data_IF_274429726867
#
_entry.id   IF_274429726867
#
_cell.length_a   1.000
_cell.length_b   1.000
_cell.length_c   1.000
_cell.angle_alpha   90.00
_cell.angle_beta   90.00
_cell.angle_gamma   90.00
#
_symmetry.space_group_name_H-M   'P 1'
#
loop_
_entity.id
_entity.type
_entity.pdbx_description
1 polymer ?
#
# COMPACT_ATOMS: atom_id res chain seq x y z
N UNK A 1 46.97 6.23 1.39
CA UNK A 1 45.40 6.74 -0.33
C UNK A 1 45.48 5.02 -0.59
N UNK A 2 46.14 4.29 -1.43
CA UNK A 2 45.80 2.79 -2.39
C UNK A 2 44.99 2.42 -1.90
N UNK A 3 45.09 1.78 -0.50
CA UNK A 3 43.86 0.75 0.16
C UNK A 3 42.20 1.62 0.30
N UNK A 4 42.23 2.74 0.34
CA UNK A 4 41.20 3.60 0.39
C UNK A 4 40.42 3.63 -1.28
N UNK A 5 40.74 3.55 -1.88
CA UNK A 5 40.88 3.69 -3.62
C UNK A 5 39.96 2.19 -4.17
N UNK A 6 41.30 1.47 -3.32
CA UNK A 6 40.86 0.13 -3.53
C UNK A 6 39.19 -0.52 -2.96
N UNK A 7 39.05 0.01 -2.14
CA UNK A 7 37.82 0.26 -0.88
C UNK A 7 36.56 0.40 -1.69
N UNK A 8 36.82 2.24 -2.26
CA UNK A 8 35.82 2.58 -2.88
C UNK A 8 35.79 2.51 -4.43
N UNK A 9 36.35 1.36 -5.23
CA UNK A 9 36.21 0.97 -6.53
C UNK A 9 35.54 -0.38 -5.83
N UNK A 10 35.70 -0.87 -4.64
CA UNK A 10 34.93 -2.28 -4.76
C UNK A 10 33.53 -1.68 -4.42
N UNK A 11 33.13 -1.09 -3.76
CA UNK A 11 31.92 -0.57 -3.21
C UNK A 11 31.03 0.54 -4.42
N UNK A 12 31.46 0.90 -5.27
CA UNK A 12 31.45 1.10 -6.68
C UNK A 12 31.05 0.06 -7.29
N UNK A 13 31.92 -1.12 -7.42
CA UNK A 13 31.94 -2.32 -8.10
C UNK A 13 30.23 -2.87 -7.68
N UNK A 14 30.24 -3.15 -5.85
CA UNK A 14 29.16 -4.08 -5.58
C UNK A 14 27.85 -3.38 -5.81
N UNK A 15 27.88 -1.74 -5.72
CA UNK A 15 26.68 -0.91 -6.26
C UNK A 15 26.18 -1.11 -7.64
N UNK A 16 27.14 -1.05 -8.43
CA UNK A 16 26.57 -1.46 -9.75
C UNK A 16 26.16 -2.99 -10.18
N UNK A 17 26.77 -4.00 -9.36
CA UNK A 17 25.99 -5.08 -9.57
C UNK A 17 24.93 -5.84 -9.06
N UNK A 18 24.80 -4.78 -7.78
CA UNK A 18 23.36 -4.82 -6.97
C UNK A 18 22.42 -4.29 -7.70
N UNK A 19 22.29 -3.85 -8.59
CA UNK A 19 21.72 -2.60 -9.56
C UNK A 19 20.63 -3.43 -10.40
N UNK A 20 19.96 -4.16 -9.43
CA UNK A 20 18.74 -4.93 -10.33
C UNK A 20 17.24 -4.25 -10.40
N UNK A 21 16.63 -4.14 -11.53
CA UNK A 21 15.14 -3.81 -11.64
C UNK A 21 14.81 -3.80 -10.52
N UNK A 22 13.52 -2.48 -9.77
CA UNK A 22 13.09 -3.56 -8.59
C UNK A 22 11.51 -3.90 -9.02
N UNK A 23 11.87 -5.44 -8.67
CA UNK A 23 10.31 -6.39 -9.18
C UNK A 23 9.34 -6.03 -8.17
N UNK A 24 8.75 -4.31 -8.95
CA UNK A 24 6.86 -4.14 -8.43
C UNK A 24 6.20 -4.98 -8.46
N UNK A 25 5.39 -5.41 -7.87
CA UNK A 25 4.02 -6.29 -8.05
C UNK A 25 3.34 -6.51 -9.48
N UNK A 26 4.15 -7.77 -9.92
CA UNK A 26 4.31 -7.93 -11.52
C UNK A 26 2.84 -8.34 -11.68
N UNK A 27 1.83 -8.55 -11.12
CA UNK A 27 0.07 -9.30 -11.51
C UNK A 27 -0.21 -8.37 -12.09
N UNK A 28 -0.14 -6.73 -12.32
CA UNK A 28 -0.79 -5.66 -13.22
C UNK A 28 -0.32 -5.67 -14.64
N UNK A 29 1.19 -5.45 -14.34
CA UNK A 29 2.30 -5.71 -15.04
C UNK A 29 1.46 -7.06 -16.58
N UNK A 30 1.74 -8.24 -15.66
CA UNK A 30 1.51 -9.29 -16.24
C UNK A 30 -0.07 -9.30 -16.93
N UNK A 31 -0.86 -8.87 -16.66
CA UNK A 31 -2.19 -8.55 -16.46
C UNK A 31 -2.77 -7.96 -17.63
N UNK A 32 -2.08 -6.94 -17.93
CA UNK A 32 -1.77 -5.81 -19.01
C UNK A 32 -1.24 -5.79 -20.32
N UNK A 33 0.11 -6.87 -20.05
CA UNK A 33 1.10 -6.68 -20.80
C UNK A 33 2.00 -5.87 -20.23
N UNK A 34 2.12 -5.26 -20.00
CA UNK A 34 2.84 -3.45 -19.97
C UNK A 34 4.34 -3.82 -18.83
N UNK A 35 5.13 -2.97 -19.30
CA UNK A 35 6.26 -2.35 -18.56
C UNK A 35 5.94 -2.28 -17.35
N UNK A 36 6.36 -2.23 -16.30
CA UNK A 36 6.44 -1.57 -14.72
C UNK A 36 7.16 0.09 -15.06
N UNK A 37 7.82 0.07 -16.12
CA UNK A 37 8.10 1.72 -16.31
C UNK A 37 6.49 2.40 -16.55
N UNK A 38 5.67 1.52 -16.54
CA UNK A 38 4.73 2.60 -17.44
C UNK A 38 4.04 3.60 -16.10
N UNK A 39 3.71 2.59 -15.33
CA UNK A 39 2.86 3.03 -13.85
C UNK A 39 4.26 3.28 -12.96
N UNK A 40 5.23 3.29 -12.91
CA UNK A 40 6.19 3.26 -11.77
C UNK A 40 7.55 4.50 -12.39
N UNK A 41 7.72 5.46 -11.07
CA UNK A 41 9.12 6.30 -11.29
C UNK A 41 9.73 5.60 -10.52
N UNK A 42 11.40 5.39 -10.50
CA UNK A 42 12.24 4.86 -9.33
C UNK A 42 11.64 5.01 -8.45
N UNK A 43 11.73 3.46 -7.42
CA UNK A 43 10.72 3.00 -5.87
C UNK A 43 11.24 4.51 -5.21
N UNK A 44 10.17 5.04 -4.10
CA UNK A 44 8.98 4.30 -3.91
C UNK A 44 7.84 5.40 -5.15
N UNK A 45 7.99 6.31 -5.75
CA UNK A 45 7.14 7.30 -6.76
C UNK A 45 6.01 6.30 -7.71
N UNK A 46 5.17 6.65 -7.83
CA UNK A 46 4.26 6.50 -9.22
C UNK A 46 4.76 7.78 -9.95
N UNK A 47 3.92 7.08 -11.58
CA UNK A 47 3.94 8.17 -12.36
C UNK A 47 2.47 8.58 -12.29
N UNK A 48 1.78 10.14 -12.83
CA UNK A 48 0.45 10.16 -13.06
C UNK A 48 -0.56 8.95 -13.53
N UNK A 49 -0.07 8.46 -14.38
CA UNK A 49 -0.41 7.01 -14.62
C UNK A 49 -0.70 6.01 -13.88
N UNK A 50 -0.01 5.68 -13.13
CA UNK A 50 -0.22 4.79 -12.13
C UNK A 50 -0.53 5.28 -10.78
N UNK A 51 -0.60 6.64 -10.87
CA UNK A 51 -1.73 7.58 -9.68
C UNK A 51 -3.22 6.85 -10.48
N UNK A 52 -3.22 7.30 -11.54
CA UNK A 52 -4.71 6.92 -12.35
C UNK A 52 -4.86 5.55 -12.05
N UNK A 53 -4.01 4.18 -12.24
CA UNK A 53 -3.93 3.15 -12.28
C UNK A 53 -4.72 2.61 -11.30
N UNK A 54 -3.93 3.10 -9.63
CA UNK A 54 -4.58 2.72 -8.78
C UNK A 54 -5.67 3.30 -8.28
N UNK A 55 -6.09 4.41 -8.77
CA UNK A 55 -7.12 4.83 -7.87
C UNK A 55 -8.71 4.38 -8.60
N UNK A 56 -8.54 3.67 -10.36
CA UNK A 56 -9.59 3.22 -10.79
C UNK A 56 -9.45 1.94 -10.08
N UNK A 57 -8.90 1.24 -9.04
CA UNK A 57 -8.87 -0.07 -8.67
C UNK A 57 -7.87 -0.86 -9.50
N UNK A 58 -7.11 -0.50 -9.58
CA UNK A 58 -6.29 -1.72 -10.62
C UNK A 58 -6.98 -1.98 -12.23
N UNK A 59 -7.72 -0.93 -12.46
CA UNK A 59 -8.41 -1.26 -13.55
C UNK A 59 -8.14 -0.53 -14.76
N UNK A 60 -7.67 -1.05 -16.00
CA UNK A 60 -7.66 -0.46 -17.39
C UNK A 60 -8.66 0.08 -17.96
N UNK A 61 -9.87 0.71 -18.11
CA UNK A 61 -11.02 0.83 -18.60
C UNK A 61 -10.39 0.59 -20.53
N UNK A 62 -11.70 -0.24 -20.86
CA UNK A 62 -12.02 -0.69 -22.59
C UNK A 62 -10.25 -1.57 -22.97
N UNK A 63 -9.55 -2.20 -21.81
CA UNK A 63 -8.59 -2.95 -22.18
C UNK A 63 -8.82 -4.42 -21.60
N UNK A 64 -9.26 -5.30 -22.30
CA UNK A 64 -9.51 -6.41 -22.06
C UNK A 64 -8.13 -7.33 -21.54
N UNK A 65 -8.35 -8.61 -20.70
CA UNK A 65 -7.40 -9.34 -20.12
C UNK A 65 -7.67 -10.89 -19.83
N UNK A 66 -8.02 -11.15 -21.82
CA UNK A 66 -8.67 -12.70 -21.61
C UNK A 66 -7.81 -13.54 -20.94
N UNK A 67 -6.31 -13.22 -20.81
CA UNK A 67 -5.60 -14.30 -19.88
C UNK A 67 -5.25 -14.59 -18.35
N UNK A 68 -6.34 -13.20 -18.14
CA UNK A 68 -6.09 -12.83 -16.46
C UNK A 68 -7.57 -13.52 -16.23
N UNK A 69 -8.77 -13.39 -16.72
CA UNK A 69 -9.91 -13.11 -16.32
C UNK A 69 -10.49 -14.55 -17.12
N UNK A 70 -11.83 -15.34 -16.45
CA UNK A 70 -12.42 -16.41 -17.41
C UNK A 70 -13.38 -15.52 -17.79
N UNK A 71 -13.26 -15.98 -19.23
CA UNK A 71 -14.70 -15.86 -19.73
C UNK A 71 -16.37 -16.84 -19.56
N UNK A 72 -17.07 -16.04 -18.67
CA UNK A 72 -18.11 -16.88 -17.90
C UNK A 72 -19.82 -16.70 -19.12
N UNK A 73 -19.34 -15.69 -19.82
CA UNK A 73 -20.55 -15.02 -20.44
C UNK A 73 -21.65 -14.30 -19.21
N UNK A 74 -20.96 -13.85 -18.55
CA UNK A 74 -21.30 -12.94 -17.55
C UNK A 74 -20.75 -11.43 -17.96
N UNK A 75 -20.89 -10.41 -17.89
CA UNK A 75 -20.65 -9.09 -18.25
C UNK A 75 -20.49 -8.25 -16.80
N UNK A 76 -20.89 -8.68 -15.88
CA UNK A 76 -20.72 -7.95 -14.76
C UNK A 76 -20.09 -8.67 -12.99
N UNK A 77 -19.46 -9.74 -13.64
CA UNK A 77 -17.98 -10.46 -13.02
C UNK A 77 -17.20 -10.58 -13.36
N UNK A 78 -15.82 -9.56 -13.54
CA UNK A 78 -14.19 -10.17 -13.84
C UNK A 78 -14.17 -11.11 -12.39
N UNK A 79 -14.04 -12.75 -13.21
CA UNK A 79 -13.82 -14.10 -12.89
C UNK A 79 -12.39 -14.50 -12.98
N UNK A 80 -11.87 -14.12 -11.91
CA UNK A 80 -9.88 -13.74 -11.77
C UNK A 80 -9.68 -15.49 -12.13
N UNK A 81 -8.72 -15.98 -12.98
CA UNK A 81 -8.27 -17.25 -13.18
C UNK A 81 -7.77 -17.50 -12.10
N UNK A 82 -6.46 -16.64 -11.78
CA UNK A 82 -5.74 -16.85 -10.67
C UNK A 82 -5.83 -15.20 -9.73
N UNK A 83 -5.43 -15.93 -7.72
CA UNK A 83 -5.25 -14.43 -7.27
C UNK A 83 -4.30 -14.02 -7.35
N UNK A 84 -4.17 -12.61 -7.56
CA UNK A 84 -3.08 -11.86 -7.91
C UNK A 84 -2.46 -11.94 -6.40
N UNK A 85 -0.99 -12.60 -6.08
CA UNK A 85 -0.43 -12.37 -5.05
C UNK A 85 0.90 -12.23 -5.21
N UNK A 86 1.41 -11.05 -4.59
CA UNK A 86 2.70 -10.64 -4.66
C UNK A 86 3.49 -10.53 -3.38
N UNK A 87 5.21 -10.41 -3.17
CA UNK A 87 5.32 -10.57 -1.66
C UNK A 87 6.48 -9.40 -1.93
N UNK A 88 6.56 -8.59 -0.58
CA UNK A 88 7.08 -7.55 -0.67
C UNK A 88 8.40 -7.72 0.54
N UNK A 89 9.74 -7.56 0.13
CA UNK A 89 10.77 -7.85 1.26
C UNK A 89 11.27 -6.04 1.61
N UNK A 90 11.45 -6.18 2.25
CA UNK A 90 12.23 -4.64 2.86
C UNK A 90 13.57 -4.77 4.06
N UNK A 91 14.79 -4.28 3.21
CA UNK A 91 15.60 -4.41 4.44
C UNK A 91 16.51 -3.16 4.82
N UNK A 92 17.34 -3.26 5.67
CA UNK A 92 18.22 -2.25 6.21
C UNK A 92 19.89 -2.48 6.42
N UNK A 93 20.46 -1.55 6.55
CA UNK A 93 21.98 -1.93 6.38
C UNK A 93 22.01 -1.11 7.90
N UNK A 94 22.12 -1.41 8.59
CA UNK A 94 22.54 -0.34 10.42
C UNK A 94 23.90 -0.52 10.63
N UNK A 95 24.40 0.51 11.51
CA UNK A 95 25.62 0.62 11.97
C UNK A 95 25.87 1.03 13.35
N UNK A 96 25.14 0.40 14.41
CA UNK A 96 24.97 0.94 16.01
C UNK A 96 26.64 1.14 16.20
N UNK A 97 26.93 2.67 16.69
CA UNK A 97 27.55 2.86 17.05
C UNK A 97 28.11 3.37 18.10
N UNK A 98 26.84 3.44 19.10
CA UNK A 98 25.98 3.99 20.47
C UNK A 98 26.40 2.76 21.70
N UNK A 99 26.15 1.04 20.88
CA UNK A 99 26.34 0.73 21.93
C UNK A 99 27.60 -0.28 21.51
N UNK A 100 27.20 -1.26 20.65
CA UNK A 100 28.11 -2.02 20.11
C UNK A 100 29.23 -2.23 19.37
N UNK A 101 29.04 -1.06 18.87
CA UNK A 101 30.20 -0.50 17.50
C UNK A 101 30.09 -1.86 16.21
N UNK A 102 29.24 -2.76 16.03
CA UNK A 102 28.59 -3.37 14.99
C UNK A 102 27.89 -3.17 13.73
N UNK A 103 28.66 -3.87 12.39
CA UNK A 103 27.59 -3.38 11.90
C UNK A 103 26.42 -4.77 11.62
N UNK A 104 25.40 -4.25 11.23
CA UNK A 104 24.44 -5.25 11.74
C UNK A 104 23.45 -5.36 9.97
N UNK A 105 22.98 -6.96 10.20
CA UNK A 105 21.85 -6.41 8.36
C UNK A 105 20.97 -7.27 8.83
N UNK A 106 19.81 -6.39 8.94
CA UNK A 106 18.46 -6.22 9.71
C UNK A 106 17.53 -6.56 8.03
N UNK A 107 18.36 -7.19 7.37
CA UNK A 107 16.93 -7.91 6.16
C UNK A 107 16.83 -9.35 6.06
N UNK A 108 15.55 -9.52 5.84
CA UNK A 108 14.50 -8.71 6.08
C UNK A 108 14.28 -8.98 7.16
N UNK A 109 13.77 -6.61 7.38
CA UNK A 109 12.69 -6.12 8.10
C UNK A 109 11.77 -6.17 8.12
N UNK A 110 11.06 -6.17 6.99
CA UNK A 110 9.53 -6.11 6.93
C UNK A 110 9.21 -7.32 5.69
N UNK A 111 8.11 -8.01 5.71
CA UNK A 111 7.75 -8.83 4.57
C UNK A 111 6.33 -8.80 4.50
N UNK A 112 5.78 -8.43 3.18
CA UNK A 112 4.63 -7.77 2.92
C UNK A 112 3.98 -9.14 1.75
N UNK A 113 2.97 -9.58 2.43
CA UNK A 113 1.51 -10.48 1.56
C UNK A 113 0.97 -9.41 1.11
N UNK A 114 0.70 -9.45 -0.41
CA UNK A 114 -0.46 -8.44 -1.03
C UNK A 114 -1.12 -8.93 -2.31
N UNK A 115 -2.29 -8.56 -2.43
CA UNK A 115 -3.53 -8.80 -3.07
C UNK A 115 -4.08 -7.62 -3.78
N UNK A 116 -4.03 -7.50 -4.79
CA UNK A 116 -5.25 -6.42 -5.42
C UNK A 116 -5.68 -6.93 -6.41
N UNK A 117 -6.95 -5.92 -7.26
CA UNK A 117 -7.81 -6.69 -8.44
C UNK A 117 -9.15 -6.48 -8.25
N UNK A 118 -9.72 -6.67 -9.50
CA UNK A 118 -10.20 -5.92 -10.08
C UNK A 118 -12.11 -7.64 -9.54
N UNK A 119 -13.07 -6.89 -9.16
CA UNK A 119 -13.90 -7.70 -8.89
C UNK A 119 -14.99 -7.71 -10.16
N UNK A 120 -15.13 -6.07 -10.67
CA UNK A 120 -15.88 -6.06 -11.90
C UNK A 120 -15.35 -4.63 -12.04
N UNK A 121 -16.01 -4.19 -13.49
CA UNK A 121 -15.62 -3.04 -14.20
C UNK A 121 -15.40 -2.18 -13.16
N UNK A 122 -16.39 -1.86 -12.08
CA UNK A 122 -16.16 -0.78 -11.11
C UNK A 122 -16.26 -0.65 -9.67
N UNK A 123 -15.12 -2.19 -9.39
CA UNK A 123 -15.17 -2.65 -7.64
C UNK A 123 -14.30 -3.29 -8.04
N UNK A 124 -13.11 -2.95 -7.70
CA UNK A 124 -11.95 -3.69 -6.80
C UNK A 124 -11.56 -3.96 -5.25
N UNK A 125 -10.43 -4.54 -5.18
CA UNK A 125 -10.11 -5.09 -3.39
C UNK A 125 -8.82 -4.77 -3.54
N UNK A 126 -7.96 -4.45 -2.59
CA UNK A 126 -6.99 -4.36 -2.32
C UNK A 126 -7.06 -5.35 -0.70
N UNK A 127 -5.54 -5.70 -0.28
CA UNK A 127 -5.66 -6.19 0.68
C UNK A 127 -3.46 -6.32 1.42
N UNK A 128 -3.20 -6.38 2.21
CA UNK A 128 -2.00 -6.83 2.83
C UNK A 128 -1.88 -7.01 4.14
N UNK A 129 -0.84 -8.30 4.55
CA UNK A 129 -0.44 -8.59 5.62
C UNK A 129 1.10 -7.99 5.65
N UNK A 130 1.52 -7.53 6.88
CA UNK A 130 2.89 -7.32 7.54
C UNK A 130 3.31 -8.36 8.26
N UNK A 131 4.68 -8.82 7.86
CA UNK A 131 5.09 -9.43 8.92
C UNK A 131 6.66 -9.19 9.20
N UNK A 132 6.67 -8.83 10.61
CA UNK A 132 8.30 -7.93 10.77
C UNK A 132 9.36 -8.79 11.66
N UNK A 133 10.59 -8.78 11.44
CA UNK A 133 11.47 -9.28 11.92
C UNK A 133 11.62 -9.72 13.71
N UNK A 134 10.74 -8.79 13.96
CA UNK A 134 10.57 -8.72 15.76
C UNK A 134 10.28 -9.63 16.63
N UNK A 135 9.71 -10.62 15.14
CA UNK A 135 9.28 -11.75 15.87
C UNK A 135 7.59 -11.83 15.73
N UNK A 136 6.77 -9.94 15.67
CA UNK A 136 5.76 -9.46 15.42
C UNK A 136 5.17 -10.41 14.20
N UNK A 137 3.53 -10.81 14.18
CA UNK A 137 3.09 -10.65 12.99
C UNK A 137 1.64 -10.32 13.48
N UNK A 138 1.64 -8.75 12.68
CA UNK A 138 0.58 -7.49 13.13
C UNK A 138 -0.86 -7.42 12.38
N UNK A 139 -0.90 -8.84 11.58
CA UNK A 139 -1.97 -9.14 10.75
C UNK A 139 -2.37 -8.69 9.53
N UNK A 140 -3.42 -8.29 9.47
CA UNK A 140 -3.98 -7.97 8.24
C UNK A 140 -3.92 -6.24 8.77
N UNK A 141 -3.28 -5.49 7.34
CA UNK A 141 -3.52 -4.44 7.66
C UNK A 141 -4.13 -3.26 6.56
N UNK A 142 -4.24 -3.53 5.60
CA UNK A 142 -5.14 -3.04 4.93
C UNK A 142 -6.19 -4.15 4.18
N UNK A 143 -7.21 -3.87 3.76
CA UNK A 143 -8.18 -4.72 3.61
C UNK A 143 -9.54 -4.05 3.25
N UNK A 144 -9.89 -3.76 1.71
CA UNK A 144 -10.75 -2.68 1.41
C UNK A 144 -11.54 -3.25 -0.03
N UNK A 145 -13.05 -2.84 0.09
CA UNK A 145 -13.17 -2.83 -1.02
C UNK A 145 -13.05 -1.56 -1.52
N UNK A 146 -13.27 -1.47 -2.98
CA UNK A 146 -13.33 -0.06 -3.37
C UNK A 146 -14.41 0.24 -4.92
N UNK A 147 -15.12 0.90 -4.80
CA UNK A 147 -16.49 1.40 -5.50
C UNK A 147 -15.95 2.31 -6.34
N UNK A 148 -15.94 2.44 -7.92
CA UNK A 148 -14.99 3.28 -8.43
C UNK A 148 -16.27 3.72 -9.90
N UNK A 149 -15.89 5.02 -9.78
CA UNK A 149 -16.44 5.61 -11.04
C UNK A 149 -18.16 5.83 -10.10
N UNK A 150 -18.57 5.94 -8.75
CA UNK A 150 -20.17 6.15 -8.90
C UNK A 150 -20.63 7.58 -9.60
N UNK A 151 -21.84 7.22 -9.87
CA UNK A 151 -22.52 7.64 -10.69
C UNK A 151 -22.07 8.40 -12.33
N UNK A 152 -21.17 7.34 -12.06
CA UNK A 152 -20.41 7.81 -13.69
C UNK A 152 -19.59 9.16 -13.57
N UNK A 153 -19.03 9.64 -12.17
CA UNK A 153 -18.45 11.04 -11.97
C UNK A 153 -17.02 9.74 -11.47
N UNK A 154 -15.80 10.91 -10.94
CA UNK A 154 -14.66 10.94 -10.50
C UNK A 154 -14.96 10.66 -8.82
N UNK A 155 -16.03 10.16 -8.26
CA UNK A 155 -16.29 9.86 -6.94
C UNK A 155 -16.21 8.53 -7.17
N UNK A 156 -15.47 8.14 -5.53
CA UNK A 156 -15.23 6.76 -5.37
C UNK A 156 -15.43 6.66 -3.98
N UNK A 157 -15.74 5.50 -3.58
CA UNK A 157 -16.29 4.92 -2.31
C UNK A 157 -14.94 3.97 -1.71
N UNK A 158 -14.11 3.85 -0.57
CA UNK A 158 -13.35 2.77 0.00
C UNK A 158 -14.25 2.35 1.18
N UNK A 159 -13.93 1.26 1.43
CA UNK A 159 -15.45 0.48 2.31
C UNK A 159 -14.29 -0.91 3.28
N UNK A 160 -13.47 -0.47 3.95
CA UNK A 160 -12.80 -1.64 4.94
C UNK A 160 -11.93 -1.06 6.08
N UNK A 161 -10.39 -1.75 5.97
CA UNK A 161 -9.58 -1.22 7.16
C UNK A 161 -8.68 -0.72 5.94
N UNK A 162 -8.33 -0.03 6.36
CA UNK A 162 -7.24 1.18 5.83
C UNK A 162 -6.31 2.14 6.27
N UNK A 163 -5.30 2.83 5.87
CA UNK A 163 -4.58 3.88 6.41
C UNK A 163 -5.72 5.07 6.82
N UNK A 164 -5.21 5.80 7.54
CA UNK A 164 -5.94 7.32 8.04
C UNK A 164 -5.66 8.54 6.72
N UNK A 165 -4.24 7.98 7.47
CA UNK A 165 -2.87 8.76 6.33
C UNK A 165 -3.07 8.87 5.03
N UNK A 166 -4.06 7.79 4.21
CA UNK A 166 -3.42 7.79 3.21
C UNK A 166 -3.66 8.32 1.51
N UNK A 167 -4.67 9.47 1.63
CA UNK A 167 -4.88 10.34 1.26
C UNK A 167 -4.08 11.45 0.92
N UNK A 168 -3.09 11.63 2.37
CA UNK A 168 -2.41 12.25 2.07
C UNK A 168 -0.89 12.26 1.59
N UNK A 169 0.18 11.02 2.49
CA UNK A 169 1.41 10.65 2.35
C UNK A 169 1.38 9.26 3.17
N UNK A 170 1.25 8.29 2.08
CA UNK A 170 1.21 6.80 2.76
C UNK A 170 2.15 6.56 3.41
N UNK A 171 2.10 6.24 4.09
CA UNK A 171 3.30 5.64 5.61
C UNK A 171 4.24 4.49 4.57
N UNK A 172 3.40 3.48 3.97
CA UNK A 172 4.35 2.38 3.27
C UNK A 172 4.98 2.59 1.66
N UNK A 173 5.01 3.94 1.50
CA UNK A 173 6.04 4.41 0.32
C UNK A 173 7.06 5.40 1.11
N UNK A 174 7.54 5.22 2.79
CA UNK A 174 8.99 5.89 2.79
C UNK A 174 9.55 5.21 2.88
N UNK A 175 10.62 5.93 2.48
CA UNK A 175 12.24 5.72 2.71
C UNK A 175 12.98 4.86 3.74
N UNK A 176 12.48 5.79 4.92
CA UNK A 176 12.68 5.63 6.30
C UNK A 176 13.04 4.39 6.92
N UNK A 177 13.69 4.04 7.70
CA UNK A 177 13.50 2.76 8.62
C UNK A 177 12.33 3.18 9.57
N UNK A 178 12.61 4.79 10.22
CA UNK A 178 11.37 4.87 11.03
C UNK A 178 10.25 5.57 10.18
N UNK A 179 9.05 5.12 10.71
CA UNK A 179 7.71 5.94 10.58
C UNK A 179 7.65 7.30 10.46
N UNK A 180 6.71 8.16 10.00
CA UNK A 180 5.83 9.01 10.51
C UNK A 180 5.32 9.06 11.68
N UNK A 181 6.48 9.30 12.61
CA UNK A 181 5.73 9.72 13.69
C UNK A 181 4.61 10.80 14.49
N UNK A 182 4.16 11.68 13.78
CA UNK A 182 3.25 12.16 13.56
C UNK A 182 1.98 11.63 13.23
N UNK A 183 1.80 10.71 12.26
CA UNK A 183 0.56 10.12 12.06
C UNK A 183 0.59 9.22 13.37
N UNK A 184 0.91 8.58 14.09
CA UNK A 184 1.34 7.86 14.99
C UNK A 184 0.75 8.26 16.64
N UNK A 185 0.55 9.90 16.65
CA UNK A 185 0.71 10.73 17.55
C UNK A 185 -1.01 10.30 18.28
N UNK A 186 -1.19 9.93 19.42
CA UNK A 186 -2.45 10.10 20.13
C UNK A 186 -2.44 11.22 21.09
N UNK A 187 -3.80 12.37 21.28
CA UNK A 187 -4.11 12.68 21.93
C UNK A 187 -4.55 12.45 23.40
N UNK A 188 -3.73 12.68 23.94
CA UNK A 188 -4.48 12.83 25.43
C UNK A 188 -5.02 11.27 26.00
N UNK A 189 -6.27 11.38 25.79
CA UNK A 189 -6.77 9.44 25.99
C UNK A 189 -7.54 9.16 24.48
N UNK A 190 -7.15 9.60 23.48
CA UNK A 190 -7.76 9.50 22.69
C UNK A 190 -6.85 8.28 21.77
N UNK A 191 -8.13 7.51 21.51
CA UNK A 191 -7.79 5.92 20.99
C UNK A 191 -6.76 6.08 19.09
N UNK A 192 -7.78 6.51 18.99
CA UNK A 192 -7.68 7.30 17.07
C UNK A 192 -6.09 8.35 16.96
N UNK A 193 -5.54 7.76 16.60
CA UNK A 193 -4.00 8.39 15.26
C UNK A 193 -4.28 8.05 13.57
N UNK A 194 -3.48 8.88 12.84
CA UNK A 194 -3.50 8.83 11.40
C UNK A 194 -2.99 7.61 10.70
N UNK A 195 -2.73 6.45 11.48
CA UNK A 195 -1.77 4.93 11.14
C UNK A 195 -3.15 3.93 10.53
N UNK A 196 -3.90 3.56 10.88
CA UNK A 196 -4.87 2.64 10.41
C UNK A 196 -6.27 2.72 11.28
N UNK A 197 -7.09 2.42 10.29
CA UNK A 197 -8.52 2.54 10.89
C UNK A 197 -9.54 1.72 9.87
N UNK A 198 -11.04 1.02 10.53
CA UNK A 198 -12.00 0.61 9.86
C UNK A 198 -13.05 1.87 9.26
N UNK A 199 -13.83 1.73 8.58
CA UNK A 199 -14.67 3.11 7.99
C UNK A 199 -14.93 2.71 6.95
N UNK A 200 -15.82 3.94 6.10
CA UNK A 200 -15.63 4.35 4.94
C UNK A 200 -14.82 5.68 4.61
N UNK A 201 -14.51 5.58 3.08
CA UNK A 201 -13.35 6.86 2.76
C UNK A 201 -14.26 7.39 1.76
N UNK A 202 -14.54 8.06 0.92
CA UNK A 202 -15.30 9.24 -0.23
C UNK A 202 -13.98 10.14 -0.49
N UNK A 203 -13.43 9.68 -1.94
CA UNK A 203 -12.93 10.62 -2.59
C UNK A 203 -13.21 11.25 -4.10
N UNK A 204 -13.24 12.29 -4.24
CA UNK A 204 -13.87 12.56 -4.99
C UNK A 204 -12.92 14.07 -5.65
N UNK A 205 -12.57 13.82 -7.00
CA UNK A 205 -11.42 14.31 -8.14
C UNK A 205 -12.90 15.73 -8.83
N UNK A 206 -12.39 17.22 -8.41
CA UNK A 206 -12.95 18.07 -9.35
C UNK A 206 -12.15 18.33 -10.64
N UNK A 207 -13.07 18.95 -11.76
CA UNK A 207 -12.15 19.15 -12.71
C UNK A 207 -11.06 20.45 -12.73
N UNK A 208 -11.20 21.09 -11.36
CA UNK A 208 -9.86 21.56 -11.04
C UNK A 208 -8.60 20.84 -10.76
N UNK A 209 -8.49 20.01 -10.79
CA UNK A 209 -7.40 19.14 -10.65
C UNK A 209 -7.12 18.95 -9.07
N UNK A 210 -8.30 19.51 -7.99
CA UNK A 210 -8.12 19.37 -6.86
C UNK A 210 -8.98 17.92 -5.97
N UNK A 211 -8.47 17.60 -5.58
CA UNK A 211 -9.11 16.38 -4.97
C UNK A 211 -9.91 16.63 -3.56
N UNK A 212 -11.00 16.07 -3.15
CA UNK A 212 -11.94 15.99 -1.80
C UNK A 212 -11.36 14.80 -1.10
N UNK A 213 -11.29 14.52 -0.06
CA UNK A 213 -11.75 13.31 0.78
C UNK A 213 -12.38 13.58 1.94
N UNK A 214 -13.22 12.35 2.03
CA UNK A 214 -13.79 12.18 3.38
C UNK A 214 -13.74 11.41 3.72
N UNK A 215 -13.19 11.02 5.32
CA UNK A 215 -13.07 9.39 5.74
C UNK A 215 -14.40 9.35 7.18
N UNK A 216 -14.72 8.43 7.34
CA UNK A 216 -15.61 8.35 8.49
C UNK A 216 -15.28 6.85 9.15
N UNK A 217 -14.67 7.25 10.58
CA UNK A 217 -13.74 5.54 10.73
C UNK A 217 -14.30 5.01 12.49
N UNK A 218 -13.89 4.09 13.25
CA UNK A 218 -14.62 4.00 13.95
C UNK A 218 -13.49 4.28 15.47
N UNK A 219 -12.00 4.67 14.90
CA UNK A 219 -11.02 4.86 16.04
C UNK A 219 -10.93 3.71 16.37
N UNK A 220 -10.59 2.44 15.99
CA UNK A 220 -9.91 1.37 16.97
C UNK A 220 -8.41 0.79 16.40
N UNK A 221 -8.00 1.51 14.87
CA UNK A 221 -7.37 0.97 14.19
C UNK A 221 -7.24 -0.67 14.05
N UNK A 222 -5.94 -1.25 14.15
CA UNK A 222 -5.82 -2.66 14.00
C UNK A 222 -5.91 -3.39 15.15
N UNK A 223 -6.56 -2.77 16.59
CA UNK A 223 -6.87 -2.99 18.06
C UNK A 223 -7.77 -4.58 17.42
N UNK A 224 -8.12 -5.80 18.33
CA UNK A 224 -9.08 -6.81 17.98
C UNK A 224 -10.23 -5.85 18.27
N UNK A 225 -11.16 -7.03 17.96
CA UNK A 225 -12.44 -6.87 18.64
C UNK A 225 -12.64 -6.49 20.27
N UNK A 226 -13.76 -5.54 20.75
CA UNK A 226 -13.74 -5.64 22.33
C UNK A 226 -14.70 -7.30 22.75
N UNK A 227 -15.37 -6.78 23.92
CA UNK A 227 -15.63 -8.31 24.42
C UNK A 227 -17.06 -8.38 24.24
N UNK A 228 -17.66 -7.52 23.73
CA UNK A 228 -18.49 -7.46 22.90
C UNK A 228 -18.58 -8.33 21.29
N UNK A 229 -17.63 -8.21 20.66
CA UNK A 229 -17.16 -8.73 19.75
C UNK A 229 -17.33 -7.30 18.31
N UNK A 230 -17.65 -6.08 19.01
CA UNK A 230 -17.70 -5.13 17.79
C UNK A 230 -16.35 -4.16 18.04
N UNK A 231 -16.71 -3.86 16.88
CA UNK A 231 -15.40 -2.74 15.83
C UNK A 231 -15.45 -1.01 16.62
N UNK A 232 -16.45 -1.17 17.39
CA UNK A 232 -16.44 0.56 17.85
C UNK A 232 -16.76 0.70 19.48
N UNK A 233 -15.53 1.22 20.20
CA UNK A 233 -15.99 1.04 21.50
C UNK A 233 -16.31 2.59 22.05
N UNK A 234 -16.68 3.59 20.78
CA UNK A 234 -17.17 5.02 20.76
C UNK A 234 -18.53 5.59 20.74
N UNK A 235 -18.47 6.32 21.42
CA UNK A 235 -20.03 6.90 20.61
C UNK A 235 -20.48 7.56 19.66
N UNK A 236 -19.32 7.78 19.07
CA UNK A 236 -19.46 8.29 17.93
C UNK A 236 -18.07 8.45 17.03
N UNK A 237 -18.28 8.54 15.88
CA UNK A 237 -17.42 8.19 14.40
C UNK A 237 -16.46 9.15 14.62
N UNK A 238 -15.13 8.99 14.05
CA UNK A 238 -14.48 9.86 13.72
C UNK A 238 -14.30 10.67 12.62
N UNK A 239 -13.84 11.80 12.11
CA UNK A 239 -13.86 12.37 11.12
C UNK A 239 -12.83 12.96 10.52
N UNK A 240 -12.25 12.71 9.06
CA UNK A 240 -11.19 13.60 8.51
C UNK A 240 -11.59 14.02 7.17
N UNK A 241 -11.43 15.18 6.98
CA UNK A 241 -11.79 15.84 5.42
C UNK A 241 -10.61 16.81 5.71
#
# INVERSE_FOLDING_TARGET
MKRAAGVLFLTLGLIFIFSSEAWSIPAFARKYSMSCKVCHNPFPKLKPYGDEFAGNGYVIKDKETPRYNLDTGDNTLSLLRELPIAIRFDGYLSFDNAHNQRFDFSAPFVIKLMSGGEISKNISYYLYFIFTEGGEIAGLEDAFIMFNNLFKTDLDLYVGQFQVSDPLFKRELRLTYEDYRIYGVKVGQARADLTYDRGVMLTYGLPTGTDLTLEIVNGMGLDPVDDFETFDADKYKNFLV
#
